data_IF_774423346483
#
_entry.id   IF_774423346483
#
_cell.length_a   1.000
_cell.length_b   1.000
_cell.length_c   1.000
_cell.angle_alpha   90.00
_cell.angle_beta   90.00
_cell.angle_gamma   90.00
#
_symmetry.space_group_name_H-M   'P 1'
#
loop_
_entity.id
_entity.type
_entity.pdbx_description
1 polymer ?
#
# COMPACT_ATOMS: atom_id res chain seq x y z
N UNK A 1 -5.29 -15.80 -12.00
CA UNK A 1 -5.70 -14.54 -11.96
C UNK A 1 -4.31 -13.72 -12.99
N UNK A 2 -2.92 -14.13 -12.80
CA UNK A 2 -2.04 -13.31 -13.35
C UNK A 2 -2.18 -12.98 -15.16
N UNK A 3 -2.57 -14.34 -15.66
CA UNK A 3 -2.10 -14.29 -17.29
C UNK A 3 -3.59 -13.65 -17.54
N UNK A 4 -4.87 -13.45 -16.86
CA UNK A 4 -5.85 -12.84 -17.33
C UNK A 4 -6.28 -11.44 -17.46
N UNK A 5 -5.37 -10.80 -15.95
CA UNK A 5 -5.43 -9.52 -15.85
C UNK A 5 -4.16 -8.84 -16.82
N UNK A 6 -3.21 -9.69 -17.31
CA UNK A 6 -1.88 -8.88 -18.05
C UNK A 6 -2.84 -9.05 -19.36
N UNK A 7 -3.68 -9.92 -19.96
CA UNK A 7 -4.14 -9.50 -21.62
C UNK A 7 -5.41 -8.69 -21.36
N UNK A 8 -6.23 -8.65 -20.54
CA UNK A 8 -6.69 -7.41 -20.29
C UNK A 8 -6.57 -5.84 -20.35
N UNK A 9 -5.86 -5.71 -19.32
CA UNK A 9 -5.10 -4.63 -18.83
C UNK A 9 -4.11 -4.29 -19.48
N UNK A 10 -3.15 -4.96 -20.19
CA UNK A 10 -1.66 -4.67 -20.65
C UNK A 10 -1.21 -4.63 -19.93
N UNK A 11 -1.17 -5.14 -18.84
CA UNK A 11 -0.31 -5.17 -17.13
C UNK A 11 1.07 -5.58 -17.35
N UNK A 12 1.68 -4.50 -16.71
CA UNK A 12 3.02 -4.45 -16.83
C UNK A 12 3.24 -4.44 -15.41
N UNK A 13 4.58 -5.19 -15.19
CA UNK A 13 4.88 -5.10 -13.53
C UNK A 13 6.40 -5.14 -13.53
N UNK A 14 7.06 -4.11 -13.14
CA UNK A 14 8.26 -3.78 -13.33
C UNK A 14 8.85 -3.87 -11.36
N UNK A 15 10.00 -4.59 -11.16
CA UNK A 15 10.58 -5.15 -10.12
C UNK A 15 9.37 -5.86 -8.82
N UNK A 16 9.68 -6.17 -7.94
CA UNK A 16 9.21 -7.33 -7.12
C UNK A 16 9.28 -7.03 -5.52
N UNK A 17 8.28 -6.50 -4.49
CA UNK A 17 8.40 -6.30 -3.33
C UNK A 17 9.61 -7.81 -3.04
N UNK A 18 10.64 -7.31 -2.09
CA UNK A 18 11.52 -8.25 -1.51
C UNK A 18 11.01 -9.21 -0.50
N UNK A 19 11.68 -10.51 -0.31
CA UNK A 19 11.00 -11.37 0.61
C UNK A 19 11.23 -10.51 1.90
N UNK A 20 10.28 -10.92 3.20
CA UNK A 20 10.71 -11.01 4.33
C UNK A 20 10.13 -9.96 4.81
N UNK A 21 9.69 -9.38 6.37
CA UNK A 21 8.85 -8.03 6.26
C UNK A 21 9.14 -6.81 6.14
N UNK A 22 7.99 -6.36 5.27
CA UNK A 22 8.51 -5.05 4.59
C UNK A 22 6.87 -4.00 4.60
N UNK A 23 7.32 -2.66 4.72
CA UNK A 23 6.38 -1.74 4.55
C UNK A 23 6.29 -1.04 3.06
N UNK A 24 5.08 -1.87 2.37
CA UNK A 24 5.21 -1.54 0.94
C UNK A 24 4.20 -0.15 0.64
N UNK A 25 4.34 0.99 0.05
CA UNK A 25 3.51 2.09 0.10
C UNK A 25 3.41 2.42 -1.05
N UNK A 26 2.10 2.31 -2.19
CA UNK A 26 1.91 3.04 -2.71
C UNK A 26 0.74 4.14 -3.28
N UNK A 27 0.96 4.99 -4.36
CA UNK A 27 -0.33 6.22 -4.33
C UNK A 27 -1.42 4.91 -4.32
N UNK A 28 -2.94 6.09 -4.14
CA UNK A 28 -3.89 4.97 -4.61
C UNK A 28 -4.72 6.27 -5.49
N UNK A 29 -5.17 5.59 -6.35
CA UNK A 29 -6.68 6.15 -7.55
C UNK A 29 -7.17 5.22 -7.83
N UNK A 30 -7.27 4.33 -7.25
CA UNK A 30 -8.67 3.22 -8.11
C UNK A 30 -8.42 2.25 -6.64
N UNK A 31 -9.67 1.75 -6.23
CA UNK A 31 -9.86 0.27 -5.58
C UNK A 31 -9.44 -0.95 -6.47
N UNK A 32 -9.02 -0.76 -7.59
CA UNK A 32 -8.00 -1.92 -8.17
C UNK A 32 -6.73 -1.68 -7.86
N UNK A 33 -6.09 -0.89 -6.79
CA UNK A 33 -4.90 -1.00 -6.51
C UNK A 33 -4.24 -1.89 -5.42
N UNK A 34 -5.45 -2.32 -4.62
CA UNK A 34 -4.50 -3.18 -4.23
C UNK A 34 -4.71 -4.74 -4.16
N UNK A 35 -5.67 -5.02 -4.93
CA UNK A 35 -5.01 -6.67 -5.91
C UNK A 35 -3.95 -6.46 -6.61
N UNK A 36 -3.87 -5.51 -7.32
CA UNK A 36 -2.29 -5.12 -8.30
C UNK A 36 -1.28 -4.95 -7.69
N UNK A 37 -1.24 -4.39 -6.52
CA UNK A 37 0.01 -4.46 -5.73
C UNK A 37 0.16 -5.39 -5.08
N UNK A 38 -0.87 -6.62 -4.89
CA UNK A 38 -0.36 -7.87 -4.34
C UNK A 38 0.15 -9.24 -5.26
N UNK A 39 -0.03 -8.53 -6.60
CA UNK A 39 0.62 -9.03 -7.59
C UNK A 39 1.95 -8.67 -7.96
N UNK A 40 2.84 -8.00 -6.71
CA UNK A 40 4.31 -8.00 -7.14
C UNK A 40 4.63 -8.32 -5.87
N UNK A 41 4.40 -9.26 -5.00
CA UNK A 41 4.55 -9.86 -3.79
C UNK A 41 4.55 -11.21 -4.14
N UNK A 42 5.56 -11.65 -3.76
CA UNK A 42 5.58 -13.57 -3.95
C UNK A 42 4.84 -14.05 -2.08
N UNK A 43 5.00 -13.30 -1.28
CA UNK A 43 4.42 -13.15 0.07
C UNK A 43 3.36 -12.71 -0.02
N UNK A 44 1.98 -12.71 0.64
CA UNK A 44 1.00 -12.11 1.26
C UNK A 44 1.16 -10.73 2.45
N UNK A 45 0.26 -9.80 1.86
CA UNK A 45 0.75 -8.53 1.88
C UNK A 45 -0.64 -8.23 2.92
N UNK A 46 -0.71 -7.73 4.02
CA UNK A 46 -1.34 -7.32 4.86
C UNK A 46 -2.14 -5.95 4.48
N UNK A 47 -3.01 -5.29 4.08
CA UNK A 47 -3.72 -3.91 3.61
C UNK A 47 -4.49 -3.26 4.78
N UNK A 48 -3.20 -2.41 5.44
CA UNK A 48 -4.50 -1.09 6.17
C UNK A 48 -5.54 -0.75 5.64
N UNK A 49 -6.78 -1.27 5.73
CA UNK A 49 -7.74 -0.74 4.85
C UNK A 49 -8.96 0.33 6.11
N UNK A 50 -9.91 0.91 5.14
CA UNK A 50 -10.89 1.69 6.14
C UNK A 50 -12.01 0.87 6.87
N UNK A 51 -12.34 0.42 7.73
CA UNK A 51 -13.52 -0.21 8.55
C UNK A 51 -14.93 -0.28 8.04
N UNK A 52 -14.77 1.21 7.44
CA UNK A 52 -16.16 0.92 6.11
C UNK A 52 -16.59 0.16 5.43
N UNK A 53 -15.01 -0.01 4.68
CA UNK A 53 -15.46 -1.25 3.48
C UNK A 53 -15.78 -2.39 4.27
N UNK A 54 -15.81 -3.11 4.83
CA UNK A 54 -16.18 -4.15 5.61
C UNK A 54 -18.13 -3.90 6.26
N UNK A 55 -18.60 -2.94 5.75
CA UNK A 55 -19.84 -2.86 5.67
C UNK A 55 -20.62 -3.20 4.39
N UNK A 56 -19.53 -3.38 3.71
CA UNK A 56 -20.25 -4.14 2.04
C UNK A 56 -19.63 -5.50 1.46
N UNK A 57 -20.58 -6.47 1.66
CA UNK A 57 -20.14 -7.93 1.06
C UNK A 57 -18.65 -7.96 0.27
N UNK A 58 -18.90 -7.00 -1.36
CA UNK A 58 -17.62 -6.96 -1.57
C UNK A 58 -16.88 -6.36 -1.34
N UNK A 59 -16.71 -5.45 -0.53
CA UNK A 59 -15.45 -5.04 -0.04
C UNK A 59 -15.20 -5.94 1.08
N UNK A 60 -15.96 -6.35 2.20
CA UNK A 60 -15.63 -7.32 3.14
C UNK A 60 -15.03 -8.20 2.42
N UNK A 61 -15.49 -9.10 1.26
CA UNK A 61 -14.66 -10.18 1.05
C UNK A 61 -13.24 -9.76 0.34
N UNK A 62 -13.57 -9.04 -0.58
CA UNK A 62 -11.93 -8.65 -0.80
C UNK A 62 -11.01 -7.95 -0.04
N UNK A 63 -10.90 -7.73 1.00
CA UNK A 63 -10.08 -7.18 2.26
C UNK A 63 -9.92 -8.41 3.04
N UNK A 64 -10.89 -9.41 3.08
CA UNK A 64 -10.59 -10.35 4.00
C UNK A 64 -9.59 -11.54 3.45
N UNK A 65 -10.00 -11.44 1.56
CA UNK A 65 -9.41 -12.29 0.80
C UNK A 65 -7.22 -11.74 0.67
N UNK A 66 -7.58 -10.31 1.25
CA UNK A 66 -5.83 -9.53 1.11
C UNK A 66 -5.84 -9.37 2.97
N UNK A 67 -5.94 -10.02 3.78
CA UNK A 67 -5.65 -9.83 4.85
C UNK A 67 -6.09 -8.64 5.05
N UNK A 68 -6.54 -7.92 5.16
CA UNK A 68 -7.12 -6.53 6.04
C UNK A 68 -6.99 -6.21 7.19
N UNK A 69 -6.48 -5.25 7.01
CA UNK A 69 -6.25 -4.80 8.58
C UNK A 69 -7.39 -3.25 9.02
N UNK A 70 -8.26 -3.59 9.40
CA UNK A 70 -9.44 -2.08 9.72
C UNK A 70 -9.05 -1.41 10.50
N UNK A 71 -8.71 0.12 9.72
CA UNK A 71 -8.43 1.10 10.50
C UNK A 71 -9.40 2.26 10.95
N UNK A 72 -9.78 2.68 12.12
CA UNK A 72 -10.83 4.27 12.03
C UNK A 72 -10.17 5.18 12.08
N UNK A 73 -10.32 5.98 11.17
CA UNK A 73 -9.45 6.93 10.85
C UNK A 73 -10.23 8.55 11.82
N UNK A 74 -11.14 8.41 11.99
CA UNK A 74 -11.27 9.52 13.18
C UNK A 74 -10.78 9.46 14.61
N UNK A 75 -10.07 8.73 15.25
CA UNK A 75 -8.97 8.58 16.16
C UNK A 75 -7.35 8.04 15.52
N UNK A 76 -6.45 8.50 16.21
CA UNK A 76 -5.14 8.24 16.24
C UNK A 76 -5.20 6.47 16.94
N UNK A 77 -5.50 5.98 15.36
CA UNK A 77 -6.05 4.62 15.79
C UNK A 77 -4.19 3.68 15.82
N UNK A 78 -3.86 3.87 17.24
CA UNK A 78 -3.02 2.78 17.47
C UNK A 78 -3.24 1.72 17.97
N UNK A 79 -4.41 0.99 17.75
CA UNK A 79 -4.74 -0.34 17.63
C UNK A 79 -4.37 -1.01 16.26
N UNK A 80 -4.42 -0.33 14.72
CA UNK A 80 -4.09 -1.06 13.99
C UNK A 80 -2.68 -0.77 13.62
N UNK A 81 -2.12 0.01 14.08
CA UNK A 81 -0.31 0.51 14.28
C UNK A 81 -0.01 -0.80 14.86
N UNK A 82 -0.49 -0.65 16.28
CA UNK A 82 0.12 -2.19 16.86
C UNK A 82 -0.28 -3.09 15.93
N UNK A 83 -1.22 -3.87 15.41
CA UNK A 83 -1.57 -5.41 14.64
C UNK A 83 -0.62 -4.98 13.80
N UNK A 84 -0.13 -4.06 12.47
CA UNK A 84 0.81 -4.31 11.82
C UNK A 84 2.08 -4.27 12.49
N UNK A 85 2.19 -3.73 13.16
CA UNK A 85 3.59 -3.52 14.21
C UNK A 85 3.84 -5.23 14.38
N UNK A 86 3.05 -5.94 14.91
CA UNK A 86 2.98 -7.22 15.45
C UNK A 86 3.15 -7.95 14.19
N UNK A 87 2.26 -7.98 12.86
CA UNK A 87 2.59 -8.48 11.68
C UNK A 87 3.78 -8.35 11.31
N UNK A 88 4.61 -6.71 11.07
CA UNK A 88 5.82 -6.90 10.90
C UNK A 88 7.03 -7.76 11.20
N UNK A 89 6.81 -8.16 13.17
CA UNK A 89 7.76 -8.72 13.95
C UNK A 89 7.48 -10.19 14.06
N UNK A 90 6.15 -10.69 13.31
CA UNK A 90 6.52 -11.74 12.69
C UNK A 90 7.10 -12.12 11.33
N UNK A 91 7.29 -11.54 10.97
CA UNK A 91 7.93 -11.45 9.50
C UNK A 91 7.26 -11.27 8.18
N UNK A 92 5.99 -10.78 8.39
CA UNK A 92 4.76 -10.68 7.59
C UNK A 92 5.07 -9.12 6.80
N UNK A 93 4.55 -8.64 5.85
CA UNK A 93 4.59 -7.75 5.04
C UNK A 93 3.51 -6.70 5.47
N UNK A 94 3.50 -5.74 5.07
CA UNK A 94 2.11 -4.98 5.15
C UNK A 94 2.32 -3.98 4.47
N UNK A 95 1.08 -3.55 3.49
CA UNK A 95 1.04 -2.50 2.40
C UNK A 95 -0.14 -1.60 2.69
N UNK A 96 0.00 -0.46 2.57
CA UNK A 96 -0.25 0.84 3.15
C UNK A 96 -0.11 1.84 1.92
N UNK A 97 -1.29 2.43 1.92
CA UNK A 97 -1.78 3.67 0.56
C UNK A 97 -1.77 4.55 1.65
N UNK A 98 -0.29 5.57 1.71
CA UNK A 98 -0.46 6.88 2.75
C UNK A 98 -1.57 7.90 2.27
N UNK A 99 -1.88 8.38 1.04
CA UNK A 99 -3.02 9.14 0.86
C UNK A 99 -4.53 8.65 1.79
N UNK A 100 -4.60 7.49 1.70
CA UNK A 100 -5.47 7.20 2.44
C UNK A 100 -7.14 7.27 1.91
N UNK A 101 -7.31 7.80 0.22
CA UNK A 101 -8.24 7.75 -0.68
C UNK A 101 -7.72 7.50 -1.90
N UNK A 102 -8.70 7.14 -2.27
CA UNK A 102 -8.55 7.22 -4.01
C UNK A 102 -8.73 8.41 -4.51
N UNK A 103 -9.14 9.81 -4.20
CA UNK A 103 -9.17 10.88 -4.44
C UNK A 103 -7.74 11.78 -4.33
N UNK A 104 -6.91 11.13 -3.91
CA UNK A 104 -5.40 11.75 -3.38
C UNK A 104 -5.56 12.52 -1.99
N UNK A 105 -4.97 13.12 -1.68
CA UNK A 105 -4.84 13.97 -0.68
C UNK A 105 -3.20 13.76 0.28
N UNK A 106 -3.01 14.90 0.77
CA UNK A 106 -1.65 14.80 1.70
C UNK A 106 -1.23 13.36 2.11
N UNK A 107 0.03 12.48 1.99
CA UNK A 107 0.56 11.54 2.83
C UNK A 107 0.39 11.48 3.86
N UNK A 108 -0.10 10.90 4.78
CA UNK A 108 -0.14 10.06 5.69
C UNK A 108 0.98 9.89 6.42
N UNK A 109 1.80 10.25 7.74
CA UNK A 109 2.95 9.38 8.42
C UNK A 109 2.84 8.12 9.27
N UNK A 110 1.72 7.48 8.87
CA UNK A 110 1.65 6.43 9.23
C UNK A 110 2.59 5.04 8.77
N UNK A 111 2.68 4.93 7.41
CA UNK A 111 4.14 4.24 7.11
C UNK A 111 5.77 4.52 7.55
N UNK A 112 5.76 5.83 7.95
CA UNK A 112 7.11 6.06 8.45
C UNK A 112 7.56 6.15 9.75
N UNK A 113 5.85 6.47 10.54
CA UNK A 113 6.35 5.85 12.07
C UNK A 113 6.02 4.62 12.26
N UNK A 114 5.78 3.81 10.85
CA UNK A 114 5.56 2.14 11.63
C UNK A 114 7.09 1.64 11.40
N UNK A 115 7.77 2.20 10.08
CA UNK A 115 9.25 1.70 9.78
C UNK A 115 10.17 2.46 10.58
N UNK A 116 9.94 3.54 11.27
CA UNK A 116 11.05 3.84 12.68
C UNK A 116 10.77 3.06 13.45
N UNK A 117 9.35 2.61 14.07
CA UNK A 117 9.16 2.00 14.92
C UNK A 117 10.02 0.10 15.04
N UNK A 118 9.92 -0.27 13.52
CA UNK A 118 10.04 -1.62 13.63
C UNK A 118 11.57 -1.88 12.93
N UNK A 119 12.20 -1.00 12.26
CA UNK A 119 12.97 -1.01 11.32
C UNK A 119 12.90 -2.20 9.95
N UNK A 120 11.53 -1.92 9.86
CA UNK A 120 11.10 -2.83 8.93
C UNK A 120 11.45 -1.37 7.60
N UNK A 121 11.87 -2.25 6.32
CA UNK A 121 12.24 -1.17 5.55
C UNK A 121 11.22 -0.49 4.68
N UNK A 122 11.15 0.32 3.85
CA UNK A 122 9.63 0.93 2.99
C UNK A 122 10.33 0.73 1.43
N UNK A 123 8.94 0.01 0.66
CA UNK A 123 9.28 -0.06 -0.23
C UNK A 123 8.68 0.76 -1.20
N UNK A 124 9.15 1.76 -1.84
CA UNK A 124 8.21 2.76 -2.79
C UNK A 124 7.79 1.77 -3.90
N UNK A 125 6.19 1.73 -4.03
CA UNK A 125 5.45 1.70 -5.47
C UNK A 125 4.98 2.36 -5.89
N UNK A 126 4.77 2.38 -7.47
CA UNK A 126 3.86 3.80 -8.12
C UNK A 126 2.83 2.80 -9.09
N UNK A 127 1.73 2.96 -8.84
CA UNK A 127 0.38 2.29 -9.49
C UNK A 127 0.19 3.24 -11.06
N UNK A 128 -0.13 3.04 -12.24
CA UNK A 128 -0.24 4.26 -13.25
C UNK A 128 -1.44 2.99 -14.10
N UNK A 129 -2.51 4.04 -14.21
CA UNK A 129 -3.83 3.84 -14.77
C UNK A 129 -4.76 3.28 -14.24
N UNK A 130 -4.49 3.09 -12.97
CA UNK A 130 -6.14 2.08 -12.29
C UNK A 130 -7.52 3.33 -12.09
N UNK A 131 -6.74 4.47 -12.18
CA UNK A 131 -7.84 5.67 -11.84
C UNK A 131 -8.67 5.54 -13.16
N UNK A 132 -7.96 4.97 -14.91
CA UNK A 132 -8.83 4.75 -15.44
C UNK A 132 -9.75 3.69 -16.14
N UNK A 133 -8.96 2.54 -15.48
CA UNK A 133 -9.78 1.22 -15.12
C UNK A 133 -10.98 1.21 -15.00
N UNK A 134 -11.37 1.87 -13.44
CA UNK A 134 -12.46 1.92 -12.98
C UNK A 134 -12.93 3.25 -12.90
N UNK A 135 -13.53 4.52 -13.63
CA UNK A 135 -14.41 5.78 -13.69
C UNK A 135 -15.32 5.18 -13.52
N UNK A 136 -16.12 5.47 -11.93
CA UNK A 136 -18.24 5.69 -12.16
C UNK A 136 -18.21 4.05 -12.85
N UNK A 137 -18.93 4.05 -13.15
CA UNK A 137 -20.04 2.82 -13.48
C UNK A 137 -18.96 2.45 -14.67
N UNK A 138 -17.83 2.95 -15.11
CA UNK A 138 -17.26 2.45 -16.55
C UNK A 138 -16.37 1.63 -16.32
N UNK A 139 -16.12 0.48 -16.75
CA UNK A 139 -14.94 -0.56 -16.60
C UNK A 139 -14.04 -0.60 -17.91
N UNK A 140 -13.36 0.20 -17.47
CA UNK A 140 -12.21 0.49 -19.14
C UNK A 140 -11.04 -0.71 -18.73
N UNK A 141 -10.23 -0.70 -20.39
CA UNK A 141 -9.05 -1.55 -20.13
C UNK A 141 -8.12 -0.61 -20.63
N UNK A 142 -7.50 0.23 -19.87
CA UNK A 142 -6.61 1.39 -20.24
C UNK A 142 -4.72 0.28 -19.78
N UNK A 143 -3.79 0.45 -19.89
CA UNK A 143 -2.57 0.50 -20.44
C UNK A 143 -2.43 0.01 -18.67
N UNK A 144 -2.21 -1.00 -18.05
CA UNK A 144 -1.82 -0.38 -16.34
C UNK A 144 -0.47 -1.11 -15.91
N UNK A 145 0.31 -0.04 -15.38
CA UNK A 145 1.66 -0.22 -14.80
C UNK A 145 2.00 -0.25 -13.28
N UNK A 146 2.92 -1.45 -12.71
CA UNK A 146 3.22 -1.64 -11.72
C UNK A 146 4.65 -1.75 -11.07
N UNK A 147 5.21 -0.15 -10.58
CA UNK A 147 6.59 -0.05 -10.58
C UNK A 147 6.84 -0.48 -9.34
N UNK A 148 8.02 -1.35 -9.16
CA UNK A 148 8.56 -1.38 -7.60
C UNK A 148 9.58 -0.68 -7.61
N UNK A 149 10.26 -0.03 -6.85
CA UNK A 149 11.13 0.81 -6.36
C UNK A 149 11.95 0.03 -5.21
N UNK A 150 13.49 0.75 -4.83
CA UNK A 150 14.56 0.11 -4.23
C UNK A 150 13.95 0.74 -3.01
N UNK A 151 14.16 -0.64 -2.02
CA UNK A 151 13.59 -0.20 -0.56
C UNK A 151 14.25 0.64 -0.18
N UNK A 152 13.78 1.78 0.63
CA UNK A 152 14.44 2.84 1.66
C UNK A 152 14.75 2.13 3.39
N UNK A 153 15.77 1.90 3.40
CA UNK A 153 16.18 1.24 4.58
C UNK A 153 16.24 1.85 5.89
N UNK A 154 15.74 1.84 7.08
CA UNK A 154 15.18 2.70 8.14
C UNK A 154 15.89 2.57 9.30
N UNK A 155 16.41 2.87 9.83
CA UNK A 155 17.14 3.09 11.25
C UNK A 155 15.90 2.86 12.21
N UNK A 156 15.67 1.70 13.14
CA UNK A 156 14.73 1.67 14.36
C UNK A 156 15.10 2.79 15.43
N UNK A 157 13.68 3.36 16.01
CA UNK A 157 13.97 4.22 16.83
C UNK A 157 12.52 5.19 16.98
N UNK A 158 12.89 6.17 18.25
CA UNK A 158 11.53 6.63 18.40
C UNK A 158 11.19 7.73 17.15
N UNK A 159 9.71 7.36 16.94
CA UNK A 159 9.18 8.29 15.79
C UNK A 159 8.71 9.70 16.33
N UNK A 160 9.14 10.73 16.51
CA UNK A 160 9.01 12.11 16.33
C UNK A 160 8.28 12.73 15.13
N UNK A 161 7.67 14.10 15.32
CA UNK A 161 6.72 14.47 14.08
C UNK A 161 7.87 14.84 13.00
N UNK A 162 8.63 15.32 13.14
CA UNK A 162 10.16 15.93 12.33
C UNK A 162 10.19 14.74 12.13
N UNK A 163 10.88 13.57 12.54
CA UNK A 163 11.72 12.37 11.14
C UNK A 163 10.45 11.63 10.79
N UNK A 164 9.87 11.15 11.26
CA UNK A 164 8.05 10.88 10.39
C UNK A 164 7.62 11.65 9.19
N UNK A 165 7.39 13.20 9.50
CA UNK A 165 7.78 13.87 8.46
C UNK A 165 8.43 13.80 7.63
N UNK A 166 9.78 14.10 7.91
CA UNK A 166 10.82 14.05 6.92
C UNK A 166 10.60 12.56 5.77
N UNK A 167 10.95 11.36 6.94
CA UNK A 167 10.69 9.94 5.81
C UNK A 167 9.52 10.05 5.02
N UNK A 168 8.42 10.74 5.31
CA UNK A 168 6.83 10.69 4.85
C UNK A 168 7.09 11.13 3.42
N UNK A 169 8.31 12.34 3.62
CA UNK A 169 8.67 13.14 2.16
C UNK A 169 9.20 12.44 1.01
N UNK A 170 10.30 11.85 1.65
CA UNK A 170 11.65 10.95 1.30
C UNK A 170 10.81 10.17 0.21
N UNK A 171 9.63 9.52 0.98
CA UNK A 171 8.76 8.13 0.54
C UNK A 171 8.22 8.41 -0.60
N UNK A 172 7.68 9.85 -0.73
CA UNK A 172 6.72 10.64 -1.80
C UNK A 172 7.49 10.50 -2.55
N UNK A 173 8.57 11.10 -2.67
CA UNK A 173 9.37 12.05 -4.02
C UNK A 173 9.94 10.82 -4.38
N UNK A 174 9.90 9.49 -4.01
CA UNK A 174 10.51 8.09 -4.36
C UNK A 174 9.41 7.94 -5.85
N UNK A 175 8.45 7.59 -4.55
CA UNK A 175 7.34 6.99 -5.11
C UNK A 175 6.77 7.46 -6.72
N UNK A 176 7.05 9.06 -6.36
CA UNK A 176 6.56 10.06 -7.58
C UNK A 176 8.05 9.97 -8.40
N UNK A 177 8.95 9.56 -8.46
CA UNK A 177 10.11 9.26 -9.66
C UNK A 177 9.77 8.20 -10.05
N UNK A 178 9.21 7.03 -9.45
CA UNK A 178 9.05 6.20 -10.52
C UNK A 178 8.27 5.68 -11.57
N UNK A 179 8.73 5.58 -12.65
CA UNK A 179 7.86 6.23 -14.23
C UNK A 179 7.83 4.81 -14.83
#
# INVERSE_FOLDING_TARGET
MRPLARLLYRLEIEGRVPPGPCIVAANHESMLDPPLLALTASQPLHFLAKVELWRYPPGAWLMDALGGIPIRRDRRDLISLGRAEELLRAGESVAIFPQGTVRGGAWSRGAARLALRTGAPLVPVRIVGSRQALSGRRIRFPRLRVVVGEPLLVEQGRPTVATARALTRVLEERVDALR
#
